data_IF_671112501770
#
_entry.id   IF_671112501770
#
_cell.length_a   1.000
_cell.length_b   1.000
_cell.length_c   1.000
_cell.angle_alpha   90.00
_cell.angle_beta   90.00
_cell.angle_gamma   90.00
#
_symmetry.space_group_name_H-M   'P 1'
#
loop_
_entity.id
_entity.type
_entity.pdbx_description
1 polymer ?
#
# COMPACT_ATOMS: atom_id res chain seq x y z
N UNK A 1 -13.81 6.94 -20.80
CA UNK A 1 -12.22 5.82 -21.00
C UNK A 1 -12.38 4.62 -20.29
N UNK A 2 -12.09 3.48 -21.04
CA UNK A 2 -12.32 1.94 -20.69
C UNK A 2 -11.20 1.72 -19.72
N UNK A 3 -11.07 0.83 -18.57
CA UNK A 3 -9.97 0.07 -18.19
C UNK A 3 -10.36 -1.36 -17.80
N UNK A 4 -9.76 -1.96 -19.53
CA UNK A 4 -9.89 -3.15 -19.88
C UNK A 4 -8.65 -3.90 -18.88
N UNK A 5 -9.07 -5.24 -18.40
CA UNK A 5 -8.15 -6.10 -18.35
C UNK A 5 -8.78 -7.38 -19.02
N UNK A 6 -8.75 -8.20 -19.82
CA UNK A 6 -9.39 -9.30 -19.96
C UNK A 6 -8.58 -10.52 -20.41
N UNK A 7 -8.86 -11.44 -19.49
CA UNK A 7 -7.87 -12.40 -19.56
C UNK A 7 -8.20 -13.98 -18.45
N UNK A 8 -9.65 -14.44 -19.19
CA UNK A 8 -10.24 -15.63 -18.81
C UNK A 8 -9.81 -16.51 -19.89
N UNK A 9 -9.15 -17.84 -19.38
CA UNK A 9 -9.46 -18.79 -20.08
C UNK A 9 -9.98 -20.04 -18.78
N UNK A 10 -10.56 -20.75 -18.95
CA UNK A 10 -11.09 -22.00 -18.06
C UNK A 10 -10.44 -23.24 -18.96
N UNK A 11 -9.64 -24.05 -18.22
CA UNK A 11 -10.75 -25.98 -18.25
C UNK A 11 -9.40 -26.63 -17.34
N UNK A 12 -9.63 -27.55 -17.50
CA UNK A 12 -10.52 -28.39 -16.32
C UNK A 12 -10.18 -28.96 -14.86
N UNK A 13 -11.44 -29.25 -14.74
CA UNK A 13 -10.74 -30.00 -12.78
C UNK A 13 -10.33 -31.58 -13.14
N UNK A 14 -9.36 -31.55 -12.14
CA UNK A 14 -9.26 -33.28 -11.12
C UNK A 14 -8.35 -32.85 -9.99
N UNK A 15 -8.80 -33.85 -9.14
CA UNK A 15 -7.87 -34.09 -8.22
C UNK A 15 -7.72 -33.35 -6.87
N UNK A 16 -8.75 -34.26 -5.75
CA UNK A 16 -8.59 -34.29 -4.23
C UNK A 16 -7.18 -34.83 -3.74
N UNK A 17 -6.41 -33.58 -3.64
CA UNK A 17 -5.18 -34.47 -2.30
C UNK A 17 -4.98 -33.10 -1.54
N UNK A 18 -4.70 -33.10 -0.06
CA UNK A 18 -4.38 -32.70 0.94
C UNK A 18 -3.58 -31.37 0.64
N UNK A 19 -3.95 -30.12 0.46
CA UNK A 19 -3.15 -28.87 0.27
C UNK A 19 -3.02 -28.18 1.49
N UNK A 20 -1.39 -28.45 1.82
CA UNK A 20 -0.43 -27.41 2.13
C UNK A 20 -1.27 -25.81 2.33
N UNK A 21 -0.87 -25.25 3.33
CA UNK A 21 -1.74 -23.50 3.06
C UNK A 21 -1.38 -22.72 2.05
N UNK A 22 -2.07 -22.41 1.06
CA UNK A 22 -2.04 -21.94 -0.21
C UNK A 22 -1.53 -20.35 0.10
N UNK A 23 -0.35 -20.09 0.07
CA UNK A 23 -0.51 -18.62 0.03
C UNK A 23 -0.18 -18.14 -1.28
N UNK A 24 -1.17 -16.97 -0.96
CA UNK A 24 -1.93 -16.93 -1.67
C UNK A 24 -3.17 -15.40 -1.03
N UNK A 25 -3.55 -15.07 -0.22
CA UNK A 25 -4.47 -14.20 -0.35
C UNK A 25 -5.14 -13.64 -1.38
N UNK A 26 -6.15 -14.00 -1.90
CA UNK A 26 -6.81 -13.08 -3.20
C UNK A 26 -6.95 -11.72 -2.57
N UNK A 27 -6.72 -10.67 -3.54
CA UNK A 27 -7.19 -9.25 -3.97
C UNK A 27 -8.25 -9.05 -3.33
N UNK A 28 -9.39 -9.08 -2.72
CA UNK A 28 -11.00 -8.89 -2.81
C UNK A 28 -11.66 -7.79 -3.34
N UNK A 29 -10.77 -7.06 -2.86
CA UNK A 29 -11.36 -5.38 -2.50
C UNK A 29 -10.71 -4.94 -3.60
N UNK A 30 -10.10 -4.99 -4.33
CA UNK A 30 -9.30 -4.50 -5.49
C UNK A 30 -9.92 -3.17 -6.04
N UNK A 31 -11.32 -4.25 -6.68
CA UNK A 31 -11.54 -3.85 -8.08
C UNK A 31 -12.86 -2.20 -7.26
N UNK A 32 -13.27 -2.69 -5.70
CA UNK A 32 -13.94 -1.89 -5.33
C UNK A 32 -13.17 -0.17 -4.80
N UNK A 33 -11.60 -0.69 -4.41
CA UNK A 33 -11.19 0.61 -4.10
C UNK A 33 -10.75 1.33 -4.97
N UNK A 34 -10.38 0.92 -6.31
CA UNK A 34 -9.82 1.28 -7.75
C UNK A 34 -11.53 1.98 -7.84
N UNK A 35 -12.56 1.63 -7.71
CA UNK A 35 -14.13 2.47 -8.04
C UNK A 35 -14.24 3.23 -6.97
N UNK A 36 -13.78 3.11 -6.05
CA UNK A 36 -14.10 4.37 -5.00
C UNK A 36 -13.05 5.66 -5.08
N UNK A 37 -11.78 5.27 -5.90
CA UNK A 37 -10.82 5.92 -5.69
C UNK A 37 -10.92 7.17 -6.96
N UNK A 38 -11.59 6.32 -7.95
CA UNK A 38 -12.06 7.14 -9.09
C UNK A 38 -12.89 8.15 -8.91
N UNK A 39 -14.02 7.63 -8.37
CA UNK A 39 -15.50 8.69 -7.90
C UNK A 39 -15.22 9.48 -6.41
N UNK A 40 -14.69 9.10 -5.60
CA UNK A 40 -14.17 10.01 -4.61
C UNK A 40 -13.29 10.67 -4.48
N UNK A 41 -12.01 10.32 -4.82
CA UNK A 41 -10.45 10.67 -4.64
C UNK A 41 -10.15 11.63 -5.19
N UNK A 42 -9.68 10.81 -6.67
CA UNK A 42 -9.14 11.32 -7.75
C UNK A 42 -9.27 12.74 -8.02
N UNK A 43 -11.08 13.07 -8.49
CA UNK A 43 -11.77 14.35 -8.42
C UNK A 43 -10.99 15.25 -7.79
N UNK A 44 -10.77 15.03 -6.90
CA UNK A 44 -10.59 16.58 -5.34
C UNK A 44 -8.91 16.63 -5.57
N UNK A 45 -7.87 16.17 -6.58
CA UNK A 45 -6.63 16.32 -6.27
C UNK A 45 -5.68 15.59 -7.81
N UNK A 46 -6.45 16.46 -8.87
CA UNK A 46 -5.99 16.31 -10.25
C UNK A 46 -4.33 16.41 -10.17
N UNK A 47 -3.74 17.36 -9.44
CA UNK A 47 -2.51 18.05 -10.12
C UNK A 47 -1.35 16.78 -9.88
N UNK A 48 -0.50 17.39 -11.01
CA UNK A 48 0.73 16.33 -10.61
C UNK A 48 1.99 16.77 -10.11
N UNK A 49 2.39 16.09 -9.45
CA UNK A 49 4.07 16.08 -8.74
C UNK A 49 4.63 16.14 -9.68
N UNK A 50 5.69 16.76 -9.50
CA UNK A 50 7.21 16.90 -10.14
C UNK A 50 7.73 15.54 -9.13
N UNK A 51 8.95 14.89 -9.73
CA UNK A 51 9.28 13.80 -8.85
C UNK A 51 10.12 14.16 -7.69
N UNK A 52 10.81 15.41 -7.27
CA UNK A 52 11.03 15.57 -5.96
C UNK A 52 9.76 16.15 -5.09
N UNK A 53 8.78 16.54 -5.70
CA UNK A 53 7.31 16.74 -5.06
C UNK A 53 7.24 15.19 -4.40
N UNK A 54 6.82 14.39 -5.04
CA UNK A 54 6.69 12.84 -4.73
C UNK A 54 7.80 11.93 -3.51
N UNK A 55 8.71 12.98 -3.56
CA UNK A 55 10.04 12.60 -3.08
C UNK A 55 9.42 12.98 -1.36
N UNK A 56 9.60 14.37 -1.26
CA UNK A 56 8.82 15.07 -0.06
C UNK A 56 7.87 14.70 0.28
N UNK A 57 6.62 13.96 -0.56
CA UNK A 57 5.34 13.58 0.02
C UNK A 57 5.83 11.97 0.81
N UNK A 58 6.69 11.54 0.16
CA UNK A 58 6.43 10.45 0.55
C UNK A 58 8.03 10.09 1.77
N UNK A 59 8.90 10.99 2.06
CA UNK A 59 9.27 11.51 3.21
C UNK A 59 8.53 11.61 4.45
N UNK A 60 7.87 12.82 4.48
CA UNK A 60 6.61 13.19 5.22
C UNK A 60 5.48 11.69 5.59
N UNK A 61 5.39 11.51 4.88
CA UNK A 61 3.95 10.05 5.00
C UNK A 61 5.33 8.96 5.66
N UNK A 62 6.50 8.76 5.41
CA UNK A 62 6.90 7.61 6.29
C UNK A 62 7.40 8.51 7.81
N UNK A 63 7.77 9.62 7.38
CA UNK A 63 8.26 9.81 9.32
C UNK A 63 7.00 9.96 9.87
N UNK A 64 5.34 10.05 9.37
CA UNK A 64 3.96 10.00 10.43
C UNK A 64 3.71 8.63 10.76
N UNK A 65 3.91 8.04 9.00
CA UNK A 65 3.39 6.38 9.52
C UNK A 65 4.89 5.79 10.34
N UNK A 66 5.87 6.04 10.53
CA UNK A 66 6.55 4.86 11.14
C UNK A 66 6.91 5.68 12.62
N UNK A 67 6.77 4.68 13.80
CA UNK A 67 6.97 5.07 15.33
C UNK A 67 8.22 6.11 14.90
N UNK A 68 8.62 6.96 16.07
CA UNK A 68 9.93 7.74 16.32
C UNK A 68 10.77 7.03 16.88
N UNK A 69 11.18 5.81 17.26
CA UNK A 69 11.59 4.69 18.18
C UNK A 69 12.51 3.87 16.56
N UNK A 70 11.66 3.31 15.59
CA UNK A 70 12.00 3.33 13.97
C UNK A 70 12.98 4.28 13.40
N UNK A 71 13.09 5.55 13.64
CA UNK A 71 13.72 6.17 13.18
C UNK A 71 15.18 6.91 13.78
N UNK A 72 15.75 5.72 13.95
CA UNK A 72 17.27 5.59 14.36
C UNK A 72 18.34 6.59 13.59
N UNK A 73 19.35 6.71 13.80
CA UNK A 73 20.57 7.16 13.01
C UNK A 73 20.59 6.42 12.00
N UNK A 74 20.49 6.54 11.00
CA UNK A 74 20.60 6.10 9.83
C UNK A 74 19.06 5.68 9.08
N UNK A 75 17.92 6.26 9.45
CA UNK A 75 16.58 6.33 9.14
C UNK A 75 16.48 6.96 7.86
N UNK A 76 16.03 5.83 6.47
CA UNK A 76 15.60 6.64 5.17
C UNK A 76 14.18 6.29 4.75
N UNK A 77 13.69 7.31 3.87
CA UNK A 77 12.47 6.93 3.37
C UNK A 77 12.61 6.17 2.48
N UNK A 78 11.30 5.52 1.48
CA UNK A 78 11.56 4.47 0.30
C UNK A 78 12.44 5.31 -0.78
N UNK A 79 13.20 4.64 -1.52
CA UNK A 79 13.92 5.41 -2.35
C UNK A 79 12.17 5.69 -3.55
N UNK A 80 12.42 6.46 -4.42
CA UNK A 80 11.31 6.83 -5.56
C UNK A 80 12.06 7.03 -6.78
N UNK A 81 11.97 6.34 -7.48
CA UNK A 81 12.09 6.38 -8.92
C UNK A 81 11.07 6.81 -10.07
N UNK A 82 11.27 7.07 -10.97
CA UNK A 82 10.84 7.89 -12.12
C UNK A 82 9.50 6.64 -12.89
N UNK A 83 9.93 5.50 -12.56
CA UNK A 83 9.39 4.62 -13.73
C UNK A 83 9.30 4.25 -14.60
N UNK A 84 10.51 4.62 -15.09
CA UNK A 84 10.46 4.89 -16.56
C UNK A 84 10.15 3.27 -17.67
N UNK A 85 9.71 3.30 -18.14
CA UNK A 85 9.11 1.76 -19.01
C UNK A 85 8.26 1.19 -18.24
N UNK A 86 7.62 1.46 -17.08
CA UNK A 86 6.15 0.74 -16.35
C UNK A 86 4.93 1.43 -16.65
N UNK A 87 4.27 0.34 -16.37
CA UNK A 87 2.73 0.16 -16.98
C UNK A 87 1.82 1.13 -15.71
N UNK A 88 2.71 0.30 -14.50
CA UNK A 88 1.88 0.99 -13.01
C UNK A 88 3.07 1.08 -12.29
N UNK A 89 2.52 2.16 -11.12
CA UNK A 89 3.31 2.52 -10.22
C UNK A 89 3.18 1.52 -9.05
N UNK A 90 4.19 1.49 -8.30
CA UNK A 90 4.05 0.23 -7.13
C UNK A 90 5.20 0.54 -5.75
N UNK A 91 4.79 0.34 -4.86
CA UNK A 91 5.30 0.52 -3.94
C UNK A 91 5.19 -0.27 -2.71
N UNK A 92 6.75 -0.30 -2.24
CA UNK A 92 7.09 -1.11 -0.75
C UNK A 92 7.50 0.03 0.11
N UNK A 93 8.40 -0.68 1.29
CA UNK A 93 9.10 0.38 2.35
C UNK A 93 10.50 0.44 1.88
N UNK A 94 10.63 0.20 0.60
CA UNK A 94 12.27 0.03 0.20
C UNK A 94 12.15 0.69 -1.04
N UNK A 95 10.92 0.53 -1.79
CA UNK A 95 11.42 1.37 -2.94
C UNK A 95 9.70 1.84 -3.58
N UNK A 96 9.86 2.78 -3.81
CA UNK A 96 8.32 3.38 -4.70
C UNK A 96 8.99 3.79 -6.30
N UNK A 97 8.12 3.43 -7.05
CA UNK A 97 7.80 3.66 -8.50
C UNK A 97 7.20 4.50 -8.97
N UNK A 98 6.92 5.79 -9.51
CA UNK A 98 5.91 6.38 -9.96
C UNK A 98 6.39 7.00 -11.62
N UNK A 99 5.94 6.49 -12.35
CA UNK A 99 5.65 6.67 -13.92
C UNK A 99 5.12 7.67 -14.29
N UNK A 100 5.35 8.79 -15.11
CA UNK A 100 5.09 10.38 -15.15
C UNK A 100 2.98 10.31 -14.87
N UNK A 101 2.48 9.55 -15.48
CA UNK A 101 0.89 9.68 -15.07
C UNK A 101 0.48 9.39 -14.00
N UNK A 102 1.34 7.99 -12.76
CA UNK A 102 0.93 8.33 -11.67
C UNK A 102 1.48 9.10 -10.46
N UNK A 103 1.86 10.19 -11.01
CA UNK A 103 2.85 11.48 -10.31
C UNK A 103 1.45 12.25 -9.39
N UNK A 104 0.10 12.01 -8.95
CA UNK A 104 -0.39 12.54 -8.05
C UNK A 104 -0.67 11.73 -6.59
N UNK A 105 -1.29 12.95 -6.50
CA UNK A 105 -0.78 13.01 -4.48
C UNK A 105 -1.13 12.22 -3.76
N UNK A 106 -2.71 11.83 -4.38
CA UNK A 106 -3.68 10.18 -3.99
C UNK A 106 -2.56 8.71 -4.15
N UNK A 107 -2.48 9.03 -5.59
CA UNK A 107 -1.31 7.72 -6.09
C UNK A 107 -0.21 7.44 -5.47
N UNK A 108 0.33 8.32 -4.65
CA UNK A 108 1.79 8.39 -4.17
C UNK A 108 1.23 7.86 -2.90
N UNK A 109 0.11 8.47 -2.11
CA UNK A 109 -0.29 7.47 -1.04
C UNK A 109 -0.59 6.52 -0.66
N UNK A 110 -1.19 6.19 -1.65
CA UNK A 110 -1.90 4.68 -1.96
C UNK A 110 -0.68 3.86 -2.29
N UNK A 111 0.57 4.14 -2.75
CA UNK A 111 1.37 3.24 -2.90
C UNK A 111 2.34 3.60 -1.20
N UNK A 112 2.43 4.33 -0.21
CA UNK A 112 2.86 4.59 0.46
C UNK A 112 2.47 3.57 1.99
N UNK A 113 0.62 3.58 1.30
CA UNK A 113 -0.13 2.83 2.30
C UNK A 113 0.66 1.16 1.88
N UNK A 114 0.87 0.99 0.59
CA UNK A 114 1.16 -0.48 0.22
C UNK A 114 2.66 -0.55 0.87
N UNK A 115 3.51 0.29 0.91
CA UNK A 115 4.93 0.03 1.43
C UNK A 115 5.05 -0.28 3.24
N UNK A 116 3.91 0.19 3.79
CA UNK A 116 2.98 -0.57 5.49
C UNK A 116 2.76 -1.68 5.91
N UNK A 117 1.62 -1.84 5.05
CA UNK A 117 0.74 -2.69 5.15
C UNK A 117 0.70 -4.44 4.32
N UNK A 118 0.46 -5.25 4.94
CA UNK A 118 0.71 -6.90 4.78
C UNK A 118 -0.47 -7.24 3.56
N UNK A 119 -1.29 -6.46 3.76
CA UNK A 119 -2.73 -7.44 2.98
C UNK A 119 -3.13 -6.87 1.68
N UNK A 120 -2.10 -6.11 0.92
CA UNK A 120 -2.34 -5.55 -0.63
C UNK A 120 -3.94 -4.55 -0.17
N UNK A 121 -5.04 -4.59 -0.87
CA UNK A 121 -6.05 -3.65 -0.62
C UNK A 121 -7.12 -4.17 -0.16
N UNK A 122 -6.37 -4.84 1.40
CA UNK A 122 -7.26 -5.47 2.74
C UNK A 122 -7.55 -4.39 3.59
N UNK A 123 -8.39 -4.72 4.51
CA UNK A 123 -8.74 -3.87 5.56
C UNK A 123 -7.85 -2.98 6.25
N UNK A 124 -6.39 -3.58 6.34
CA UNK A 124 -5.49 -2.29 6.67
C UNK A 124 -4.89 -1.53 5.97
N UNK A 125 -4.67 -1.89 4.84
CA UNK A 125 -4.08 -0.85 3.69
C UNK A 125 -5.24 0.49 3.17
N UNK A 126 -6.57 -0.32 3.92
CA UNK A 126 -8.05 1.02 3.67
C UNK A 126 -7.83 1.87 4.52
N UNK A 127 -7.44 1.58 6.02
CA UNK A 127 -7.60 2.53 6.90
C UNK A 127 -5.89 3.28 6.95
N UNK A 128 -4.82 2.71 6.38
CA UNK A 128 -3.82 3.19 6.68
C UNK A 128 -4.20 4.52 5.31
N UNK A 129 -4.23 4.07 4.05
CA UNK A 129 -4.64 5.40 2.82
C UNK A 129 -5.58 6.37 3.32
N UNK A 130 -6.99 5.88 3.69
CA UNK A 130 -7.84 7.05 4.55
C UNK A 130 -7.02 7.93 5.76
N UNK A 131 -5.99 7.68 6.57
CA UNK A 131 -5.34 8.27 6.95
C UNK A 131 -4.20 9.32 6.87
N UNK A 132 -3.91 8.87 5.76
CA UNK A 132 -2.53 9.09 4.62
C UNK A 132 -3.92 10.74 4.33
N UNK A 133 -4.41 10.40 3.31
CA UNK A 133 -5.27 10.90 2.24
C UNK A 133 -6.00 12.27 3.45
N UNK A 134 -6.73 12.02 4.85
CA UNK A 134 -7.08 13.19 5.76
C UNK A 134 -5.99 13.69 6.08
N UNK A 135 -4.81 13.36 6.19
CA UNK A 135 -3.85 14.59 7.17
C UNK A 135 -3.39 14.87 5.87
N UNK A 136 -2.61 14.37 4.83
CA UNK A 136 -1.96 15.16 3.59
C UNK A 136 -2.52 16.04 2.88
N UNK A 137 -4.06 15.39 2.68
CA UNK A 137 -5.15 16.24 1.92
C UNK A 137 -5.90 16.63 2.04
N UNK A 138 -6.12 16.89 3.50
CA UNK A 138 -7.48 17.52 4.54
C UNK A 138 -8.42 16.97 4.05
N UNK A 139 -8.55 16.32 3.02
CA UNK A 139 -10.03 15.06 2.88
C UNK A 139 -10.97 15.06 4.47
N UNK A 140 -12.22 15.34 4.02
CA UNK A 140 -12.83 15.11 5.61
C UNK A 140 -12.73 13.44 5.90
N UNK A 141 -12.42 13.03 7.24
CA UNK A 141 -11.83 11.64 7.39
C UNK A 141 -13.81 11.25 7.27
N UNK A 142 -14.47 11.17 8.21
CA UNK A 142 -16.08 11.14 7.85
C UNK A 142 -16.50 10.60 6.33
N UNK A 143 -16.53 11.46 5.61
CA UNK A 143 -16.82 11.33 4.26
C UNK A 143 -15.82 10.55 3.45
N UNK A 144 -14.57 10.30 4.03
CA UNK A 144 -14.27 9.13 3.46
C UNK A 144 -14.29 7.81 3.56
N UNK A 145 -14.74 7.97 5.05
CA UNK A 145 -15.29 6.34 5.58
C UNK A 145 -16.70 5.91 5.44
N UNK A 146 -17.82 7.26 4.93
CA UNK A 146 -19.02 7.05 4.89
C UNK A 146 -19.02 6.75 2.91
N UNK A 147 -18.61 7.32 2.17
CA UNK A 147 -17.88 6.55 0.94
C UNK A 147 -17.24 4.84 0.54
N UNK A 148 -16.71 4.86 1.71
CA UNK A 148 -16.02 3.27 1.41
C UNK A 148 -17.25 2.50 2.44
N UNK A 149 -17.92 2.91 3.04
CA UNK A 149 -18.99 2.17 3.90
C UNK A 149 -19.78 1.99 2.81
N UNK A 150 -20.36 2.70 1.96
CA UNK A 150 -21.54 2.75 0.70
C UNK A 150 -20.79 1.72 -0.61
N UNK A 151 -19.89 1.85 -0.67
CA UNK A 151 -18.87 1.37 -2.05
C UNK A 151 -18.96 -0.60 -1.18
N UNK A 152 -19.01 -0.43 0.09
CA UNK A 152 -19.36 -1.73 0.70
C UNK A 152 -17.42 -2.36 1.12
N UNK A 153 -16.55 -1.70 1.42
CA UNK A 153 -15.68 -1.68 1.66
C UNK A 153 -14.71 -2.07 2.95
N UNK A 154 -14.37 -2.92 3.18
CA UNK A 154 -13.71 -3.06 4.37
C UNK A 154 -12.85 -2.08 5.13
N UNK A 155 -12.80 -1.73 6.53
CA UNK A 155 -11.47 -0.95 6.86
C UNK A 155 -11.38 -1.51 8.24
N UNK A 156 -9.98 -1.40 8.54
CA UNK A 156 -8.98 -1.70 10.12
C UNK A 156 -9.99 -1.40 10.96
N UNK A 157 -10.49 -1.55 12.47
CA UNK A 157 -10.99 -0.86 13.33
C UNK A 157 -9.35 -0.52 13.85
N UNK A 158 -8.46 -1.23 14.14
CA UNK A 158 -7.31 -0.78 14.80
C UNK A 158 -6.87 0.54 13.80
N UNK A 159 -6.27 1.31 14.96
CA UNK A 159 -5.49 2.89 14.45
C UNK A 159 -4.14 2.45 14.00
N UNK A 160 -3.70 3.60 13.01
CA UNK A 160 -2.36 3.39 12.35
C UNK A 160 -1.37 3.14 13.18
N UNK A 161 -1.14 3.79 14.53
CA UNK A 161 -0.46 3.20 15.16
C UNK A 161 0.29 1.73 15.83
N UNK A 162 -1.02 1.24 15.78
CA UNK A 162 -0.78 -0.03 16.46
C UNK A 162 -1.04 -1.31 14.94
N UNK A 163 -1.19 -0.96 13.74
CA UNK A 163 -0.48 -1.45 12.64
C UNK A 163 0.77 -1.64 12.45
N UNK A 164 1.40 -1.22 13.01
CA UNK A 164 3.13 -1.02 12.85
C UNK A 164 4.07 -1.69 13.97
N UNK A 165 3.09 -2.15 15.07
CA UNK A 165 3.50 -2.60 16.35
C UNK A 165 3.78 -4.42 15.99
N UNK A 166 3.12 -4.76 15.04
CA UNK A 166 2.85 -6.30 14.80
C UNK A 166 4.54 -6.34 13.99
N UNK A 167 4.48 -6.02 13.27
CA UNK A 167 5.61 -6.70 12.18
C UNK A 167 7.27 -6.95 12.44
N UNK A 168 7.08 -6.25 14.76
CA UNK A 168 8.75 -7.02 14.95
C UNK A 168 8.34 -8.27 15.60
N UNK A 169 8.48 -9.64 14.67
CA UNK A 169 8.66 -11.03 14.86
C UNK A 169 8.88 -11.91 14.14
N UNK A 170 10.34 -12.44 14.29
CA UNK A 170 10.60 -13.50 14.06
C UNK A 170 11.32 -13.98 12.92
N UNK A 171 12.74 -13.91 12.84
CA UNK A 171 13.89 -14.84 12.63
C UNK A 171 15.18 -14.57 12.96
N UNK A 172 15.18 -14.34 14.41
CA UNK A 172 16.81 -14.99 14.90
C UNK A 172 16.57 -16.69 14.78
N UNK A 173 18.00 -16.66 13.72
CA UNK A 173 18.09 -18.06 13.47
C UNK A 173 19.77 -18.03 13.37
N UNK A 174 20.36 -17.62 14.43
CA UNK A 174 21.62 -17.70 14.88
C UNK A 174 22.54 -19.79 14.40
N UNK A 175 22.68 -19.03 13.36
CA UNK A 175 24.11 -20.49 13.01
C UNK A 175 24.47 -20.73 13.69
N UNK A 176 25.17 -21.81 15.15
CA UNK A 176 26.53 -21.78 15.72
C UNK A 176 27.89 -21.73 14.56
N UNK A 177 28.77 -21.00 14.79
CA UNK A 177 30.08 -21.62 14.31
C UNK A 177 30.83 -22.27 15.20
N UNK A 178 31.34 -23.23 14.35
CA UNK A 178 32.09 -24.42 14.69
C UNK A 178 33.06 -23.91 14.92
N UNK A 179 34.18 -23.81 16.59
CA UNK A 179 35.29 -24.04 16.07
C UNK A 179 35.93 -25.05 15.38
N UNK A 180 37.34 -24.52 14.85
CA UNK A 180 38.18 -25.17 14.59
C UNK A 180 39.59 -25.13 15.46
N UNK A 181 39.98 -26.44 15.81
CA UNK A 181 41.75 -26.23 15.94
C UNK A 181 42.52 -26.67 14.80
#
# INVERSE_FOLDING_TARGET
MWWSWSGISAVPRRGRGAVAPRTGCRDHQRSRVYRWEQSCVFPHHPERLSLDECRRLVEEAYRWLEPAASQRPGWRPPRVGDGRGRRHACGSREVIRLPRWARTAPIVLHECAHGVTPDKHGPFFVRVYVELLHRFLGMPREALLAGLAEARIAVAATPVAAVNGSAAGGNGRGRPRKAGS
#
